data_IF_751080069347
#
_entry.id   IF_751080069347
#
_cell.length_a   1.000
_cell.length_b   1.000
_cell.length_c   1.000
_cell.angle_alpha   90.00
_cell.angle_beta   90.00
_cell.angle_gamma   90.00
#
_symmetry.space_group_name_H-M   'P 1'
#
loop_
_entity.id
_entity.type
_entity.pdbx_description
1 polymer ?
#
# COMPACT_ATOMS: atom_id res chain seq x y z
N UNK A 1 38.66 21.22 19.13
CA UNK A 1 39.56 20.09 19.04
C UNK A 1 39.03 18.23 19.72
N UNK A 2 38.80 18.63 20.62
CA UNK A 2 38.24 17.54 21.98
C UNK A 2 37.42 17.02 20.77
N UNK A 3 36.17 17.24 20.27
CA UNK A 3 34.98 16.67 19.54
C UNK A 3 35.74 15.71 18.51
N UNK A 4 36.72 16.11 17.68
CA UNK A 4 37.89 15.36 16.44
C UNK A 4 38.33 14.71 17.09
N UNK A 5 38.79 14.93 18.04
CA UNK A 5 39.70 13.34 18.99
C UNK A 5 38.74 12.86 19.64
N UNK A 6 37.79 12.88 19.97
CA UNK A 6 36.92 11.72 20.93
C UNK A 6 36.45 10.85 19.57
N UNK A 7 35.64 11.50 18.05
CA UNK A 7 35.28 10.35 16.75
C UNK A 7 36.30 9.73 16.68
N UNK A 8 37.43 9.90 16.60
CA UNK A 8 38.76 9.59 15.63
C UNK A 8 38.63 8.28 17.12
N UNK A 9 39.04 8.77 18.47
CA UNK A 9 39.60 7.60 19.10
C UNK A 9 37.80 6.60 19.29
N UNK A 10 36.70 6.78 19.04
CA UNK A 10 35.78 5.91 18.76
C UNK A 10 35.92 5.24 17.69
N UNK A 11 36.31 5.40 16.37
CA UNK A 11 36.60 4.64 15.51
C UNK A 11 37.53 3.66 15.97
N UNK A 12 38.91 4.19 16.29
CA UNK A 12 39.50 3.36 16.56
C UNK A 12 39.27 2.23 17.73
N UNK A 13 38.38 2.20 18.33
CA UNK A 13 38.32 1.70 19.74
C UNK A 13 37.41 0.80 19.11
N UNK A 14 36.29 0.97 18.35
CA UNK A 14 35.35 -0.16 17.61
C UNK A 14 35.66 -0.98 16.27
N UNK A 15 37.11 -0.76 16.49
CA UNK A 15 38.09 -1.58 15.09
C UNK A 15 38.49 -2.72 16.19
N UNK A 16 38.70 -2.44 17.45
CA UNK A 16 39.20 -3.75 18.08
C UNK A 16 38.15 -4.99 18.55
N UNK A 17 36.92 -4.83 18.73
CA UNK A 17 35.94 -5.43 19.54
C UNK A 17 34.99 -5.97 18.03
N UNK A 18 35.72 -6.19 16.92
CA UNK A 18 35.00 -6.58 16.31
C UNK A 18 33.21 -7.26 16.05
N UNK A 19 33.68 -8.48 16.46
CA UNK A 19 32.56 -9.71 16.66
C UNK A 19 31.28 -8.89 17.23
N UNK A 20 31.29 -8.35 18.60
CA UNK A 20 30.52 -8.00 19.23
C UNK A 20 30.11 -6.40 18.82
N UNK A 21 30.90 -5.72 18.25
CA UNK A 21 30.21 -4.76 17.79
C UNK A 21 29.33 -4.69 15.97
N UNK A 22 29.64 -5.94 15.75
CA UNK A 22 29.06 -6.22 14.34
C UNK A 22 27.77 -6.36 14.73
N UNK A 23 27.26 -7.54 15.93
CA UNK A 23 26.03 -7.95 16.02
C UNK A 23 25.36 -6.44 16.67
N UNK A 24 25.99 -5.94 17.28
CA UNK A 24 25.50 -5.01 18.55
C UNK A 24 24.95 -3.84 16.67
N UNK A 25 25.37 -3.34 15.90
CA UNK A 25 25.19 -2.58 14.96
C UNK A 25 24.22 -3.27 13.76
N UNK A 26 24.42 -5.08 13.45
CA UNK A 26 23.11 -5.46 13.29
C UNK A 26 21.81 -5.45 13.43
N UNK A 27 21.87 -5.27 14.93
CA UNK A 27 20.68 -5.22 15.60
C UNK A 27 20.01 -3.84 15.04
N UNK A 28 21.03 -3.06 15.44
CA UNK A 28 20.53 -1.53 14.91
C UNK A 28 19.84 -1.35 13.90
N UNK A 29 20.84 -1.80 12.68
CA UNK A 29 20.48 -1.54 11.12
C UNK A 29 18.72 -1.97 10.75
N UNK A 30 19.12 -3.61 11.43
CA UNK A 30 17.66 -4.13 11.51
C UNK A 30 16.43 -3.38 11.53
N UNK A 31 16.64 -2.95 12.89
CA UNK A 31 15.80 -2.23 13.86
C UNK A 31 14.88 -1.09 13.15
N UNK A 32 15.93 0.01 12.66
CA UNK A 32 15.79 1.22 11.78
C UNK A 32 15.58 1.10 10.96
N UNK A 33 16.08 -0.25 9.94
CA UNK A 33 16.14 -0.19 8.46
C UNK A 33 14.47 -0.52 8.29
N UNK A 34 13.72 -1.84 9.07
CA UNK A 34 12.26 -2.27 9.00
C UNK A 34 11.53 -0.84 9.26
N UNK A 35 11.58 -0.11 10.36
CA UNK A 35 10.80 0.86 10.20
C UNK A 35 10.70 1.66 9.21
N UNK A 36 12.14 2.20 8.72
CA UNK A 36 12.24 3.01 7.62
C UNK A 36 11.60 2.58 6.23
N UNK A 37 11.83 1.52 6.14
CA UNK A 37 11.17 0.61 4.94
C UNK A 37 9.35 0.47 5.27
N UNK A 38 8.74 0.64 5.94
CA UNK A 38 7.65 0.08 6.04
C UNK A 38 7.10 1.80 5.95
N UNK A 39 7.76 2.72 6.73
CA UNK A 39 7.05 3.87 6.54
C UNK A 39 7.09 4.49 5.24
N UNK A 40 8.05 4.40 4.54
CA UNK A 40 8.36 4.21 2.75
C UNK A 40 7.38 3.59 2.29
N UNK A 41 7.22 1.98 2.61
CA UNK A 41 6.61 1.51 1.68
C UNK A 41 5.01 1.76 1.94
N UNK A 42 4.59 2.25 2.95
CA UNK A 42 3.42 2.75 3.80
C UNK A 42 2.60 4.24 2.38
N UNK A 43 3.81 4.99 2.70
CA UNK A 43 4.12 6.68 1.85
C UNK A 43 3.83 5.98 0.35
N UNK A 44 4.33 5.22 -0.42
CA UNK A 44 4.06 4.79 -1.88
C UNK A 44 3.56 3.97 -2.00
N UNK A 45 2.65 3.29 -1.48
CA UNK A 45 1.44 2.90 -1.34
C UNK A 45 0.37 3.54 -1.23
N UNK A 46 0.12 4.71 -0.19
CA UNK A 46 -0.99 5.43 0.09
C UNK A 46 -0.60 6.70 -1.41
N UNK A 47 0.35 7.00 -2.05
CA UNK A 47 0.09 7.97 -3.01
C UNK A 47 -0.04 7.04 -4.19
N UNK A 48 0.31 6.03 -4.29
CA UNK A 48 -0.37 5.13 -5.50
C UNK A 48 -1.59 4.79 -5.36
N UNK A 49 -2.46 4.67 -4.67
CA UNK A 49 -4.01 4.87 -3.82
C UNK A 49 -4.38 5.71 -4.64
N UNK A 50 -3.80 7.24 -4.08
CA UNK A 50 -4.15 8.32 -4.29
C UNK A 50 -4.34 8.64 -5.71
N UNK A 51 -3.53 8.46 -6.74
CA UNK A 51 -2.88 8.54 -8.19
C UNK A 51 -4.20 7.79 -8.73
N UNK A 52 -4.46 6.71 -8.22
CA UNK A 52 -5.40 5.72 -8.83
C UNK A 52 -7.15 6.18 -8.57
N UNK A 53 -6.98 6.82 -8.15
CA UNK A 53 -8.40 7.81 -7.50
C UNK A 53 -8.63 9.08 -8.02
N UNK A 54 -7.74 9.71 -8.68
CA UNK A 54 -7.34 10.80 -9.13
C UNK A 54 -7.44 10.44 -10.92
N UNK A 55 -7.24 9.01 -11.12
CA UNK A 55 -6.87 8.78 -12.71
C UNK A 55 -8.98 8.39 -12.75
N UNK A 56 -9.22 7.76 -11.90
CA UNK A 56 -10.70 7.69 -11.99
C UNK A 56 -11.89 8.52 -11.76
N UNK A 57 -11.33 9.71 -11.25
CA UNK A 57 -12.39 10.89 -10.73
C UNK A 57 -12.38 10.78 -9.41
N UNK A 58 -12.44 11.76 -8.51
CA UNK A 58 -12.78 11.67 -6.97
C UNK A 58 -14.34 11.32 -6.56
N UNK A 59 -15.00 12.31 -8.28
CA UNK A 59 -16.27 12.32 -7.96
C UNK A 59 -17.36 11.07 -8.60
N UNK A 60 -16.61 10.03 -8.28
CA UNK A 60 -17.70 8.56 -8.95
C UNK A 60 -17.68 7.45 -7.62
N UNK A 61 -18.93 7.19 -7.31
CA UNK A 61 -19.19 6.62 -6.34
C UNK A 61 -19.81 5.31 -6.35
N UNK A 62 -19.18 3.91 -5.59
CA UNK A 62 -19.44 2.38 -5.73
C UNK A 62 -20.64 2.38 -4.77
N UNK A 63 -21.45 2.21 -5.55
CA UNK A 63 -22.89 1.48 -5.35
C UNK A 63 -23.18 -0.03 -5.31
N UNK A 64 -23.17 -0.91 -3.81
CA UNK A 64 -23.82 -2.14 -3.36
C UNK A 64 -24.88 -2.62 -2.92
N UNK A 65 -25.83 -3.14 -3.80
CA UNK A 65 -27.08 -3.19 -3.17
C UNK A 65 -26.91 -4.69 -2.69
N UNK A 66 -27.55 -4.88 -1.78
CA UNK A 66 -27.72 -6.02 -0.75
C UNK A 66 -28.92 -6.54 -0.14
N UNK A 67 -29.74 -7.49 -0.56
CA UNK A 67 -30.73 -7.82 -0.73
C UNK A 67 -31.35 -8.47 0.68
N UNK A 68 -32.02 -8.32 1.54
CA UNK A 68 -32.46 -8.50 2.96
C UNK A 68 -33.52 -9.93 2.63
N UNK A 69 -34.24 -9.77 1.45
CA UNK A 69 -35.23 -10.67 0.87
C UNK A 69 -35.38 -10.90 -0.33
N UNK A 70 -35.59 -12.12 -0.92
CA UNK A 70 -35.39 -12.08 -2.01
C UNK A 70 -36.78 -11.17 -2.87
N UNK A 71 -37.33 -10.30 -2.11
CA UNK A 71 -38.65 -10.19 -2.57
C UNK A 71 -38.45 -8.62 -3.00
N UNK A 72 -36.92 -8.28 -2.73
CA UNK A 72 -36.66 -6.99 -2.41
C UNK A 72 -36.21 -6.72 -3.98
N UNK A 73 -36.48 -6.83 -5.22
CA UNK A 73 -35.82 -6.72 -6.84
C UNK A 73 -35.60 -5.25 -6.97
N UNK A 74 -34.53 -4.89 -7.00
CA UNK A 74 -34.16 -3.21 -7.87
C UNK A 74 -34.11 -3.88 -9.47
N UNK A 75 -34.39 -3.09 -9.98
CA UNK A 75 -34.72 -3.66 -11.68
C UNK A 75 -33.59 -2.35 -12.46
N UNK A 76 -33.10 -2.46 -13.70
CA UNK A 76 -32.25 -1.38 -14.33
C UNK A 76 -33.28 0.13 -14.22
N UNK A 77 -34.56 -0.06 -14.46
CA UNK A 77 -35.16 1.14 -14.18
C UNK A 77 -34.79 2.10 -13.03
N UNK A 78 -35.08 1.22 -11.70
CA UNK A 78 -34.96 1.91 -10.49
C UNK A 78 -33.63 2.64 -10.16
N UNK A 79 -32.64 1.72 -11.12
CA UNK A 79 -31.23 2.54 -11.11
C UNK A 79 -31.19 3.72 -11.81
N UNK A 80 -31.52 3.81 -12.86
CA UNK A 80 -31.16 4.72 -14.26
C UNK A 80 -32.54 5.98 -13.99
N UNK A 81 -33.54 5.85 -12.70
CA UNK A 81 -34.43 6.72 -12.44
C UNK A 81 -33.59 7.68 -11.31
N UNK A 82 -32.51 6.80 -11.03
CA UNK A 82 -31.84 7.77 -9.96
C UNK A 82 -31.30 9.04 -10.04
N UNK A 83 -30.60 9.00 -11.27
CA UNK A 83 -29.94 10.40 -11.60
C UNK A 83 -31.32 11.83 -12.38
N UNK A 84 -32.67 11.23 -12.44
CA UNK A 84 -33.45 11.55 -12.58
C UNK A 84 -34.43 12.13 -11.59
N UNK A 85 -34.21 11.61 -10.59
CA UNK A 85 -35.15 11.84 -9.05
C UNK A 85 -34.39 12.31 -7.86
N UNK A 86 -32.33 12.44 -8.47
CA UNK A 86 -31.75 13.00 -7.32
C UNK A 86 -30.34 14.13 -7.74
N UNK A 87 -30.97 15.34 -7.69
CA UNK A 87 -30.24 16.12 -8.48
C UNK A 87 -28.84 16.00 -8.17
N UNK A 88 -27.89 15.83 -7.08
CA UNK A 88 -26.77 15.30 -6.42
C UNK A 88 -26.04 14.33 -7.27
N UNK A 89 -26.37 13.37 -8.77
CA UNK A 89 -26.34 12.55 -9.30
C UNK A 89 -26.50 12.81 -10.85
N UNK A 90 -25.16 12.99 -11.38
CA UNK A 90 -25.50 13.06 -13.10
C UNK A 90 -25.21 11.80 -13.95
N UNK A 91 -25.25 10.58 -13.34
CA UNK A 91 -25.10 9.73 -14.16
C UNK A 91 -24.81 8.57 -13.42
N UNK A 92 -25.52 7.36 -14.05
CA UNK A 92 -25.54 6.32 -13.06
C UNK A 92 -24.84 5.15 -14.05
N UNK A 93 -24.03 3.85 -13.91
CA UNK A 93 -23.97 2.91 -14.88
C UNK A 93 -23.87 1.35 -13.86
N UNK A 94 -24.88 1.02 -13.85
CA UNK A 94 -25.45 -0.14 -13.79
C UNK A 94 -24.51 -1.13 -14.24
N UNK A 95 -24.36 -2.52 -13.50
CA UNK A 95 -22.99 -3.59 -14.25
C UNK A 95 -23.47 -4.56 -13.34
N UNK A 96 -24.41 -6.25 -14.57
CA UNK A 96 -23.70 -7.25 -13.70
C UNK A 96 -22.35 -7.87 -13.93
N UNK A 97 -22.52 -9.11 -13.14
CA UNK A 97 -20.93 -9.78 -13.17
C UNK A 97 -21.44 -11.51 -13.06
N UNK A 98 -20.62 -11.67 -14.21
CA UNK A 98 -20.15 -13.60 -14.17
C UNK A 98 -19.39 -13.70 -13.82
N UNK A 99 -19.10 -15.41 -13.97
CA UNK A 99 -17.56 -15.73 -14.36
C UNK A 99 -17.89 -17.53 -14.79
N UNK A 100 -16.91 -17.83 -15.41
CA UNK A 100 -17.08 -18.86 -15.67
C UNK A 100 -15.52 -19.31 -16.73
N UNK A 101 -15.64 -21.05 -16.73
CA UNK A 101 -14.64 -21.61 -17.68
C UNK A 101 -15.58 -21.71 -18.68
N UNK A 102 -14.78 -21.68 -20.15
CA UNK A 102 -15.26 -21.21 -21.45
C UNK A 102 -14.39 -21.83 -22.45
N UNK A 103 -14.88 -22.79 -23.31
CA UNK A 103 -14.04 -23.86 -23.87
C UNK A 103 -14.10 -22.70 -25.47
N UNK A 104 -12.82 -22.42 -25.93
CA UNK A 104 -13.01 -22.27 -27.53
C UNK A 104 -12.13 -22.49 -27.96
N UNK A 105 -11.79 -22.87 -29.60
CA UNK A 105 -11.63 -23.90 -30.00
C UNK A 105 -11.16 -25.22 -29.24
N UNK A 106 -9.78 -25.37 -28.77
CA UNK A 106 -9.66 -26.79 -27.90
C UNK A 106 -8.62 -26.60 -26.99
N UNK A 107 -8.90 -24.80 -25.97
CA UNK A 107 -8.36 -24.30 -25.19
C UNK A 107 -9.27 -24.03 -24.00
N UNK A 108 -9.36 -24.44 -22.42
CA UNK A 108 -10.11 -23.62 -22.10
C UNK A 108 -9.25 -22.27 -21.29
N UNK A 109 -10.56 -21.45 -20.88
CA UNK A 109 -10.07 -20.20 -20.46
C UNK A 109 -10.85 -19.63 -19.41
N UNK A 110 -10.62 -19.09 -17.81
CA UNK A 110 -11.19 -18.63 -17.48
C UNK A 110 -11.53 -17.55 -17.38
N UNK A 111 -13.43 -17.10 -17.96
CA UNK A 111 -13.50 -15.73 -18.40
C UNK A 111 -14.06 -14.79 -17.04
N UNK A 112 -13.89 -13.23 -16.53
CA UNK A 112 -15.24 -12.88 -16.12
C UNK A 112 -15.67 -12.12 -17.33
N UNK A 113 -17.12 -12.14 -16.90
CA UNK A 113 -18.59 -11.28 -17.84
C UNK A 113 -19.09 -10.36 -17.40
N UNK A 114 -19.37 -9.56 -17.96
CA UNK A 114 -19.72 -8.27 -17.12
C UNK A 114 -20.32 -7.41 -18.33
N UNK A 115 -21.84 -7.46 -17.55
CA UNK A 115 -23.32 -6.68 -18.61
C UNK A 115 -22.97 -5.13 -18.03
N UNK A 116 -22.62 -4.28 -18.95
CA UNK A 116 -22.78 -3.05 -18.22
C UNK A 116 -23.58 -2.17 -19.59
N UNK A 117 -23.67 -0.84 -19.06
CA UNK A 117 -24.23 0.07 -19.88
C UNK A 117 -23.06 1.13 -20.46
N UNK A 118 -23.75 1.76 -21.47
CA UNK A 118 -22.34 2.83 -22.46
C UNK A 118 -21.54 3.73 -21.48
N UNK A 119 -22.42 3.96 -20.38
CA UNK A 119 -21.48 5.25 -19.32
C UNK A 119 -20.73 4.14 -18.24
N UNK A 120 -20.62 3.35 -18.50
CA UNK A 120 -19.47 2.52 -17.43
C UNK A 120 -18.63 2.90 -18.27
N UNK A 121 -17.83 2.93 -19.23
CA UNK A 121 -16.11 3.30 -19.85
C UNK A 121 -16.51 4.50 -19.65
N UNK A 122 -17.09 4.85 -20.23
CA UNK A 122 -16.73 7.03 -19.83
C UNK A 122 -16.55 7.03 -17.82
N UNK A 123 -17.36 6.49 -16.82
CA UNK A 123 -17.16 6.68 -15.39
C UNK A 123 -15.95 6.09 -15.00
N UNK A 124 -15.44 5.15 -15.84
CA UNK A 124 -14.00 4.33 -15.27
C UNK A 124 -13.04 4.90 -16.10
N UNK A 125 -12.90 5.74 -16.96
CA UNK A 125 -12.10 6.37 -17.83
C UNK A 125 -11.66 5.24 -18.82
N UNK A 126 -12.03 3.96 -19.46
CA UNK A 126 -11.45 2.72 -19.65
C UNK A 126 -11.00 3.38 -21.07
N UNK A 127 -10.08 2.90 -21.83
CA UNK A 127 -9.64 3.20 -23.31
C UNK A 127 -9.89 2.29 -23.90
N UNK A 128 -9.93 2.49 -25.51
CA UNK A 128 -9.75 1.09 -26.53
C UNK A 128 -8.21 1.40 -26.66
N UNK A 129 -8.18 -0.33 -26.85
CA UNK A 129 -6.54 -0.48 -27.90
C UNK A 129 -7.00 -0.79 -29.33
N UNK A 130 -8.47 -1.12 -29.81
CA UNK A 130 -8.97 -1.50 -31.15
C UNK A 130 -10.48 -1.66 -30.94
N UNK A 131 -10.71 -0.84 -32.31
CA UNK A 131 -12.76 -0.64 -32.19
C UNK A 131 -13.34 0.21 -31.62
N UNK A 132 -14.56 -0.43 -31.00
CA UNK A 132 -15.21 1.07 -30.19
C UNK A 132 -15.94 0.18 -28.98
N UNK A 133 -16.32 1.12 -28.47
CA UNK A 133 -16.96 0.36 -26.83
C UNK A 133 -18.89 -0.27 -27.21
N UNK A 134 -19.10 -0.44 -26.58
CA UNK A 134 -20.46 -0.49 -26.17
C UNK A 134 -21.47 0.48 -26.58
N UNK A 135 -22.71 0.46 -26.73
CA UNK A 135 -23.50 1.51 -26.88
C UNK A 135 -24.63 1.35 -26.83
N UNK A 136 -25.91 2.12 -26.25
CA UNK A 136 -26.79 2.18 -25.93
C UNK A 136 -27.90 1.38 -27.55
N UNK A 137 -27.01 1.84 -28.75
CA UNK A 137 -27.44 1.19 -29.71
C UNK A 137 -27.62 -0.42 -29.75
N UNK A 138 -26.55 -1.07 -29.36
CA UNK A 138 -25.97 -2.25 -29.12
C UNK A 138 -27.04 -3.01 -28.11
N UNK A 139 -28.13 -2.23 -27.58
CA UNK A 139 -28.93 -3.03 -26.44
C UNK A 139 -29.47 -4.34 -27.16
N UNK A 140 -29.67 -5.55 -26.42
CA UNK A 140 -30.09 -6.80 -27.05
C UNK A 140 -29.68 -7.81 -27.72
N UNK A 141 -28.06 -6.94 -28.25
CA UNK A 141 -27.36 -7.74 -29.46
C UNK A 141 -26.04 -8.47 -28.96
N UNK A 142 -25.63 -9.45 -29.88
CA UNK A 142 -24.45 -10.20 -28.95
C UNK A 142 -23.36 -9.81 -29.42
N UNK A 143 -22.91 -8.80 -28.93
CA UNK A 143 -21.39 -7.40 -29.33
C UNK A 143 -20.24 -8.06 -27.56
N UNK A 144 -19.53 -8.09 -28.17
CA UNK A 144 -18.69 -7.78 -26.94
C UNK A 144 -17.52 -6.72 -27.00
N UNK A 145 -16.80 -6.45 -25.92
CA UNK A 145 -15.78 -5.82 -25.82
C UNK A 145 -14.78 -6.51 -25.07
N UNK A 146 -13.35 -7.23 -25.68
CA UNK A 146 -12.63 -7.81 -24.68
C UNK A 146 -11.34 -7.72 -24.27
N UNK A 147 -11.14 -7.73 -23.05
CA UNK A 147 -9.91 -7.34 -21.93
C UNK A 147 -9.07 -7.66 -22.42
N UNK A 148 -7.39 -6.75 -22.35
CA UNK A 148 -6.50 -6.86 -22.94
C UNK A 148 -5.84 -8.56 -23.12
N UNK A 149 -6.47 -9.31 -21.80
CA UNK A 149 -5.59 -10.65 -21.46
C UNK A 149 -6.37 -11.73 -22.12
N UNK A 150 -7.73 -11.71 -22.09
CA UNK A 150 -8.84 -11.98 -23.19
C UNK A 150 -8.24 -11.90 -24.26
N UNK A 151 -8.04 -10.49 -24.96
CA UNK A 151 -7.40 -10.61 -26.08
C UNK A 151 -5.99 -11.14 -26.80
N UNK A 152 -5.16 -11.04 -25.79
CA UNK A 152 -3.77 -12.17 -26.00
C UNK A 152 -4.16 -13.68 -25.68
N UNK A 153 -5.20 -13.91 -25.11
CA UNK A 153 -5.31 -15.43 -25.01
C UNK A 153 -5.61 -15.41 -26.67
N UNK A 154 -6.89 -14.95 -27.25
CA UNK A 154 -7.47 -15.41 -28.25
C UNK A 154 -6.60 -15.30 -29.38
N UNK A 155 -5.69 -14.71 -29.71
CA UNK A 155 -4.49 -14.17 -30.46
C UNK A 155 -3.58 -15.41 -30.42
N UNK A 156 -3.38 -15.65 -29.17
CA UNK A 156 -2.81 -17.15 -28.85
C UNK A 156 -3.01 -18.27 -29.72
N UNK A 157 -4.76 -18.20 -29.59
CA UNK A 157 -5.48 -19.34 -30.03
C UNK A 157 -5.53 -19.41 -31.60
N UNK A 158 -5.45 -18.46 -31.98
CA UNK A 158 -5.27 -18.32 -34.11
C UNK A 158 -6.35 -16.93 -34.35
N UNK A 159 -6.62 -16.75 -33.20
CA UNK A 159 -7.80 -15.40 -33.71
C UNK A 159 -7.36 -14.19 -34.04
N UNK A 160 -7.25 -13.91 -35.29
CA UNK A 160 -6.23 -12.79 -35.75
C UNK A 160 -7.10 -12.53 -37.46
N UNK A 161 -7.92 -11.47 -37.31
CA UNK A 161 -8.27 -9.92 -36.88
C UNK A 161 -9.43 -10.79 -35.29
N UNK A 162 -9.00 -9.97 -34.18
CA UNK A 162 -10.26 -10.11 -33.76
C UNK A 162 -11.15 -9.46 -33.37
N UNK A 163 -11.29 -8.00 -34.45
CA UNK A 163 -12.51 -7.13 -34.59
C UNK A 163 -13.31 -7.85 -35.28
N UNK A 164 -14.60 -7.91 -35.40
CA UNK A 164 -15.68 -8.70 -36.16
C UNK A 164 -15.37 -10.35 -35.98
N UNK A 165 -14.72 -10.88 -35.57
CA UNK A 165 -14.42 -12.15 -35.14
C UNK A 165 -15.03 -12.59 -33.93
N UNK A 166 -16.18 -14.05 -34.29
CA UNK A 166 -17.57 -14.27 -33.17
C UNK A 166 -16.24 -15.45 -32.29
N UNK A 167 -16.85 -15.60 -31.06
CA UNK A 167 -16.07 -16.32 -29.81
C UNK A 167 -17.53 -16.98 -29.26
N UNK A 168 -17.78 -18.29 -29.24
CA UNK A 168 -18.73 -19.46 -28.51
C UNK A 168 -18.43 -18.67 -26.94
N UNK A 169 -19.52 -17.96 -26.01
CA UNK A 169 -19.81 -18.24 -24.81
C UNK A 169 -21.04 -19.06 -24.65
N UNK A 170 -20.33 -20.20 -23.60
CA UNK A 170 -22.22 -21.30 -23.26
C UNK A 170 -22.79 -21.30 -24.75
N UNK A 171 -23.99 -21.02 -25.05
CA UNK A 171 -25.19 -21.69 -25.93
C UNK A 171 -24.83 -20.07 -27.08
N UNK A 172 -24.26 -19.29 -26.90
CA UNK A 172 -24.33 -17.83 -27.67
C UNK A 172 -22.87 -17.63 -28.44
N UNK A 173 -23.49 -17.46 -29.74
CA UNK A 173 -22.11 -16.74 -30.14
C UNK A 173 -22.18 -15.06 -30.52
N UNK A 174 -21.18 -14.66 -29.95
CA UNK A 174 -20.61 -13.28 -29.66
C UNK A 174 -19.81 -12.36 -30.78
N UNK A 175 -20.17 -11.46 -31.70
CA UNK A 175 -19.15 -10.63 -32.44
C UNK A 175 -18.37 -9.43 -31.74
N UNK A 176 -17.05 -9.63 -31.44
CA UNK A 176 -15.95 -8.70 -31.04
C UNK A 176 -16.03 -7.35 -31.52
N UNK A 177 -16.26 -6.45 -30.96
CA UNK A 177 -16.37 -5.08 -31.40
C UNK A 177 -15.41 -4.16 -30.88
N UNK A 178 -14.48 -4.47 -30.03
CA UNK A 178 -13.38 -3.84 -29.54
C UNK A 178 -12.47 -4.36 -28.69
N UNK A 179 -11.63 -3.74 -28.06
CA UNK A 179 -10.68 -4.68 -27.45
C UNK A 179 -10.31 -3.61 -26.76
N UNK A 180 -10.54 -3.26 -24.87
CA UNK A 180 -10.00 -2.81 -23.81
C UNK A 180 -8.24 -2.63 -24.12
N UNK A 181 -7.79 -1.28 -23.70
CA UNK A 181 -6.46 -0.93 -23.34
C UNK A 181 -6.09 -1.43 -21.95
N UNK A 182 -4.81 -1.59 -21.28
CA UNK A 182 -4.81 -2.46 -20.05
C UNK A 182 -5.26 -1.37 -19.23
N UNK A 183 -6.25 -2.12 -18.37
CA UNK A 183 -6.95 -1.00 -17.25
C UNK A 183 -5.81 -1.78 -16.03
N UNK A 184 -5.48 -1.46 -15.16
CA UNK A 184 -5.23 -1.17 -14.05
C UNK A 184 -6.04 -1.78 -13.16
N UNK A 185 -5.86 -2.73 -12.39
CA UNK A 185 -6.69 -3.05 -11.17
C UNK A 185 -6.63 -2.02 -10.07
N UNK A 186 -7.91 -1.86 -9.41
CA UNK A 186 -7.97 -1.51 -8.15
C UNK A 186 -8.81 -0.17 -7.79
N UNK A 187 -8.77 0.68 -6.98
CA UNK A 187 -9.49 1.46 -6.74
C UNK A 187 -11.12 1.32 -7.07
N UNK A 188 -11.92 1.47 -7.37
CA UNK A 188 -13.74 1.64 -7.33
C UNK A 188 -13.80 1.18 -8.52
N UNK A 189 -12.77 0.49 -9.24
CA UNK A 189 -13.22 -0.40 -10.99
C UNK A 189 -13.26 -1.61 -10.21
N UNK A 190 -14.43 -1.99 -11.07
CA UNK A 190 -14.67 -3.82 -10.45
C UNK A 190 -13.18 -4.24 -11.28
N UNK A 191 -12.81 -5.11 -10.50
CA UNK A 191 -12.04 -6.24 -10.71
C UNK A 191 -11.82 -7.06 -12.00
N UNK A 192 -10.61 -7.65 -13.02
CA UNK A 192 -11.06 -8.39 -13.52
C UNK A 192 -10.75 -7.89 -14.94
N UNK A 193 -11.13 -6.81 -15.30
CA UNK A 193 -11.42 -6.23 -16.79
C UNK A 193 -11.01 -6.90 -17.91
N UNK A 194 -9.12 -6.46 -17.72
CA UNK A 194 -8.30 -7.32 -18.44
C UNK A 194 -8.35 -8.95 -18.92
N UNK A 195 -9.24 -9.83 -18.20
CA UNK A 195 -9.51 -11.26 -18.25
C UNK A 195 -11.24 -11.33 -18.43
N UNK A 196 -11.96 -10.22 -19.08
CA UNK A 196 -13.25 -9.62 -19.01
C UNK A 196 -13.61 -9.81 -20.73
N UNK A 197 -15.30 -10.38 -20.43
CA UNK A 197 -15.98 -10.17 -21.63
C UNK A 197 -17.03 -9.18 -21.24
N UNK A 198 -16.83 -8.44 -22.00
CA UNK A 198 -18.12 -6.93 -21.24
C UNK A 198 -18.92 -6.80 -22.70
N UNK A 199 -20.44 -6.75 -22.56
CA UNK A 199 -21.04 -7.11 -23.21
C UNK A 199 -22.20 -5.78 -22.77
N UNK A 200 -23.53 -5.68 -24.14
CA UNK A 200 -24.83 -4.90 -22.99
C UNK A 200 -25.36 -5.18 -21.84
N UNK A 201 -25.51 -4.72 -21.00
CA UNK A 201 -26.42 -4.70 -19.69
C UNK A 201 -27.64 -6.02 -19.74
N UNK A 202 -28.48 -5.27 -20.78
CA UNK A 202 -29.36 -5.83 -21.45
C UNK A 202 -29.34 -7.45 -22.09
N UNK A 203 -28.23 -7.20 -22.88
CA UNK A 203 -27.90 -9.59 -23.32
C UNK A 203 -27.56 -9.82 -22.12
N UNK A 204 -26.90 -9.07 -21.00
CA UNK A 204 -26.10 -9.76 -19.93
C UNK A 204 -27.22 -10.32 -19.13
N UNK A 205 -28.26 -9.59 -18.67
CA UNK A 205 -29.49 -10.15 -18.06
C UNK A 205 -30.08 -11.08 -18.40
N UNK A 206 -30.09 -11.69 -20.01
CA UNK A 206 -30.56 -12.76 -20.65
C UNK A 206 -30.23 -13.97 -20.66
N UNK A 207 -28.71 -13.45 -20.63
CA UNK A 207 -27.61 -14.32 -20.64
C UNK A 207 -27.34 -15.17 -19.12
N UNK A 208 -26.95 -14.59 -18.30
CA UNK A 208 -26.31 -14.95 -17.18
C UNK A 208 -27.69 -15.36 -16.31
N UNK A 209 -27.59 -16.68 -15.50
CA UNK A 209 -28.23 -17.22 -14.24
C UNK A 209 -29.03 -16.35 -13.51
N UNK A 210 -27.68 -15.31 -13.02
CA UNK A 210 -28.52 -14.48 -12.19
C UNK A 210 -28.13 -13.20 -12.10
N UNK A 211 -29.56 -12.41 -12.57
CA UNK A 211 -29.32 -11.16 -13.56
C UNK A 211 -30.06 -9.71 -12.95
N UNK A 212 -29.68 -10.61 -11.27
CA UNK A 212 -29.81 -9.38 -10.35
C UNK A 212 -28.72 -8.54 -10.35
N UNK A 213 -29.11 -7.10 -10.30
CA UNK A 213 -28.21 -6.19 -10.25
C UNK A 213 -28.00 -5.50 -8.90
N UNK A 214 -26.61 -6.18 -8.36
CA UNK A 214 -25.91 -5.82 -7.25
C UNK A 214 -25.50 -4.87 -6.55
N UNK A 215 -24.62 -3.74 -8.13
CA UNK A 215 -23.90 -2.90 -7.68
C UNK A 215 -23.65 -2.30 -8.89
N UNK A 216 -23.39 -0.58 -8.75
CA UNK A 216 -23.62 0.21 -9.86
C UNK A 216 -22.92 1.63 -9.43
N UNK A 217 -22.09 1.93 -10.51
CA UNK A 217 -21.58 3.47 -10.25
C UNK A 217 -22.39 4.33 -10.22
N UNK A 218 -22.07 5.31 -9.38
CA UNK A 218 -22.63 6.54 -9.65
C UNK A 218 -22.06 8.26 -10.06
N UNK A 219 -22.07 8.76 -10.86
CA UNK A 219 -20.99 10.19 -10.75
C UNK A 219 -21.85 10.89 -10.10
N UNK A 220 -21.04 11.46 -9.05
CA UNK A 220 -21.69 12.80 -8.09
C UNK A 220 -21.03 14.07 -8.84
N UNK A 221 -22.23 14.63 -8.49
CA UNK A 221 -22.13 16.56 -9.05
C UNK A 221 -20.91 17.28 -8.35
N UNK A 222 -19.88 18.02 -8.93
CA UNK A 222 -18.94 18.87 -8.86
C UNK A 222 -19.71 19.51 -7.55
N UNK A 223 -20.84 20.19 -7.34
CA UNK A 223 -20.96 20.99 -6.52
C UNK A 223 -21.71 20.21 -5.08
N UNK A 224 -21.72 18.91 -5.00
CA UNK A 224 -21.87 18.04 -4.06
C UNK A 224 -20.83 17.08 -3.26
N UNK A 225 -21.28 16.90 -1.59
CA UNK A 225 -19.92 16.25 -1.48
C UNK A 225 -20.16 14.98 -1.19
N UNK A 226 -19.24 14.06 -1.76
CA UNK A 226 -19.60 12.39 -1.83
C UNK A 226 -20.03 11.90 -1.26
N UNK A 227 -20.04 12.89 0.56
CA UNK A 227 -20.97 12.37 1.77
C UNK A 227 -22.32 12.66 1.55
N UNK A 228 -22.85 13.47 1.16
CA UNK A 228 -24.18 13.83 0.65
C UNK A 228 -24.47 13.09 -0.10
N UNK A 229 -24.22 13.01 -1.62
CA UNK A 229 -24.41 11.90 -2.17
C UNK A 229 -24.88 10.92 -1.57
N UNK A 230 -23.82 10.32 -0.83
CA UNK A 230 -24.38 8.45 0.07
C UNK A 230 -25.30 8.54 0.63
N UNK A 231 -25.38 9.70 1.33
CA UNK A 231 -27.03 9.78 2.29
C UNK A 231 -28.35 10.03 1.28
N UNK A 232 -27.97 10.77 0.20
CA UNK A 232 -29.36 10.76 -1.11
C UNK A 232 -29.72 9.23 -1.70
N UNK A 233 -28.45 8.75 -2.13
CA UNK A 233 -28.20 7.42 -2.35
C UNK A 233 -29.47 6.32 -1.54
N UNK A 234 -28.65 6.55 -0.40
CA UNK A 234 -29.21 5.19 0.77
C UNK A 234 -30.72 5.57 0.83
N UNK A 235 -30.95 7.19 1.04
CA UNK A 235 -32.53 7.47 1.59
C UNK A 235 -33.26 6.91 0.03
N UNK A 236 -33.05 7.52 -1.19
CA UNK A 236 -33.59 7.22 -2.12
C UNK A 236 -34.04 5.46 -2.29
N UNK A 237 -33.02 4.62 -2.17
CA UNK A 237 -33.26 3.14 -1.73
C UNK A 237 -34.22 2.37 -0.83
N UNK A 238 -34.27 3.77 0.49
CA UNK A 238 -34.92 2.79 1.83
C UNK A 238 -35.99 3.21 1.59
N UNK A 239 -36.77 4.37 0.32
CA UNK A 239 -38.09 4.23 0.35
C UNK A 239 -38.60 3.46 -0.76
N UNK A 240 -37.96 3.21 -1.53
CA UNK A 240 -38.14 1.83 -2.89
C UNK A 240 -37.81 0.76 -1.50
N UNK A 241 -37.01 0.56 -0.67
CA UNK A 241 -37.26 -0.78 0.04
C UNK A 241 -36.94 -0.78 1.14
N UNK A 242 -37.38 -1.02 2.00
CA UNK A 242 -36.94 -1.16 3.72
C UNK A 242 -35.79 -2.38 3.57
N UNK A 243 -36.16 -3.21 2.71
CA UNK A 243 -35.10 -4.37 2.59
C UNK A 243 -34.20 -4.60 2.61
N UNK A 244 -33.59 -3.41 1.52
CA UNK A 244 -32.46 -3.45 0.61
C UNK A 244 -31.11 -2.82 2.01
N UNK A 245 -30.26 -3.26 1.94
CA UNK A 245 -29.27 -2.83 2.45
C UNK A 245 -28.77 -1.93 1.47
N UNK A 246 -28.04 -0.90 1.22
CA UNK A 246 -27.18 -0.12 0.46
C UNK A 246 -25.89 0.48 1.37
N UNK A 247 -24.68 -0.41 0.76
CA UNK A 247 -23.72 0.28 0.74
C UNK A 247 -22.78 1.22 0.03
N UNK A 248 -22.93 2.56 0.13
CA UNK A 248 -22.29 3.43 -0.94
C UNK A 248 -20.34 3.58 -0.46
N UNK A 249 -20.24 3.48 -1.16
CA UNK A 249 -18.44 3.33 -1.17
C UNK A 249 -17.65 4.83 -1.53
N UNK A 250 -17.23 5.75 -1.06
CA UNK A 250 -16.81 6.88 -2.07
C UNK A 250 -15.02 6.56 -1.79
N UNK A 251 -14.03 7.19 -3.04
CA UNK A 251 -13.08 7.29 -2.82
C UNK A 251 -12.42 7.75 -1.53
N UNK A 252 -12.96 8.47 -0.67
CA UNK A 252 -12.42 9.20 0.58
C UNK A 252 -12.38 7.86 1.79
N UNK A 253 -13.54 7.22 1.70
CA UNK A 253 -13.81 6.18 2.62
C UNK A 253 -12.51 5.06 2.28
N UNK A 254 -12.14 4.79 1.08
CA UNK A 254 -11.59 3.45 0.02
C UNK A 254 -9.82 3.90 1.17
N UNK A 255 -9.59 5.24 0.45
CA UNK A 255 -8.39 5.81 1.32
C UNK A 255 -8.60 5.55 2.68
N UNK A 256 -9.00 6.05 3.42
CA UNK A 256 -9.37 6.28 4.33
C UNK A 256 -8.96 4.61 5.46
N UNK A 257 -9.52 3.94 4.59
CA UNK A 257 -9.35 2.41 4.97
C UNK A 257 -8.15 2.03 4.85
N UNK A 258 -7.46 2.67 3.40
CA UNK A 258 -6.18 1.71 3.30
C UNK A 258 -5.43 2.57 4.59
N UNK A 259 -5.28 3.81 4.69
CA UNK A 259 -4.62 4.37 5.65
C UNK A 259 -4.60 4.01 6.85
N UNK A 260 -5.75 4.09 8.04
CA UNK A 260 -6.06 2.69 8.87
C UNK A 260 -5.20 1.25 8.59
N UNK A 261 -5.62 1.02 7.48
CA UNK A 261 -4.86 -0.57 7.55
C UNK A 261 -3.16 -0.27 7.29
N UNK A 262 -2.76 0.28 6.96
CA UNK A 262 -1.09 0.92 6.72
C UNK A 262 -0.99 1.25 8.07
N UNK A 263 -1.78 1.71 8.81
CA UNK A 263 -1.07 2.03 10.65
C UNK A 263 -0.94 1.15 11.28
N UNK A 264 -2.18 -0.02 11.28
CA UNK A 264 -2.12 -1.24 11.46
C UNK A 264 -0.86 -1.74 10.99
N UNK A 265 -0.33 -2.00 10.46
CA UNK A 265 0.93 -2.66 9.54
C UNK A 265 2.03 -1.82 10.36
N UNK A 266 2.59 -0.67 10.31
CA UNK A 266 3.30 0.18 10.71
C UNK A 266 2.94 -0.56 12.28
N UNK A 267 2.36 -0.30 12.79
CA UNK A 267 2.45 -0.14 14.33
C UNK A 267 2.81 -1.99 14.64
N UNK A 268 2.39 -2.98 14.00
CA UNK A 268 2.97 -4.25 14.03
C UNK A 268 4.46 -3.94 13.92
N UNK A 269 4.97 -4.04 12.85
CA UNK A 269 6.18 -3.72 12.47
C UNK A 269 7.37 -2.73 13.18
N UNK A 270 6.55 -1.66 13.90
CA UNK A 270 6.96 -0.74 14.56
C UNK A 270 7.84 -2.03 16.19
N UNK A 271 6.34 -2.33 16.46
CA UNK A 271 6.77 -3.08 17.74
C UNK A 271 7.87 -4.46 17.36
N UNK A 272 8.15 -5.19 16.08
CA UNK A 272 9.27 -5.52 15.99
C UNK A 272 10.55 -5.39 15.58
N UNK A 273 10.24 -3.93 14.92
CA UNK A 273 11.28 -2.67 14.76
C UNK A 273 11.83 -2.78 16.71
N UNK A 274 10.71 -2.58 17.10
CA UNK A 274 11.61 -1.81 19.00
C UNK A 274 12.26 -3.12 19.24
N UNK A 275 11.79 -4.31 19.63
CA UNK A 275 12.44 -5.34 19.99
C UNK A 275 14.15 -5.34 19.06
N UNK A 276 13.90 -5.75 18.15
CA UNK A 276 15.67 -5.47 17.22
C UNK A 276 16.31 -4.32 18.09
N UNK A 277 15.58 -3.31 18.18
CA UNK A 277 16.47 -2.11 18.45
C UNK A 277 17.00 -2.20 19.91
N UNK A 278 16.27 -3.05 21.02
CA UNK A 278 16.15 -3.31 22.04
C UNK A 278 17.50 -4.27 22.12
N UNK A 279 17.05 -5.53 21.62
CA UNK A 279 18.56 -6.00 21.75
C UNK A 279 19.72 -6.06 21.31
N UNK A 280 19.43 -5.00 19.76
CA UNK A 280 20.70 -3.93 19.32
C UNK A 280 21.41 -3.07 20.32
N UNK A 281 20.25 -2.24 21.42
CA UNK A 281 21.06 -2.03 22.24
C UNK A 281 21.88 -2.17 23.31
N UNK A 282 21.00 -3.01 24.08
CA UNK A 282 21.57 -4.18 24.92
C UNK A 282 23.09 -4.99 24.35
N UNK A 283 23.25 -4.82 22.58
CA UNK A 283 24.64 -4.91 22.31
C UNK A 283 25.38 -3.96 22.62
N UNK A 284 24.88 -3.08 22.38
CA UNK A 284 25.52 -1.71 22.58
C UNK A 284 26.51 -1.52 24.08
N UNK A 285 25.41 -1.38 24.88
CA UNK A 285 25.26 -1.78 26.34
C UNK A 285 26.85 -2.62 26.44
N UNK A 286 26.69 -3.74 26.37
CA UNK A 286 27.48 -4.70 26.35
C UNK A 286 29.11 -4.51 25.88
N UNK A 287 29.01 -4.18 24.51
CA UNK A 287 30.22 -3.42 24.35
C UNK A 287 30.81 -2.60 24.56
N UNK A 288 29.90 -1.74 25.08
CA UNK A 288 30.61 0.11 26.03
C UNK A 288 31.34 -0.53 27.23
N UNK A 289 30.24 -1.34 28.04
CA UNK A 289 30.77 -1.93 29.29
C UNK A 289 32.16 -3.39 29.45
N UNK A 290 32.48 -3.69 28.62
CA UNK A 290 33.74 -4.59 27.92
C UNK A 290 34.91 -2.57 27.19
N UNK A 291 34.50 -2.47 26.97
CA UNK A 291 35.51 -1.38 26.45
C UNK A 291 35.53 -0.19 28.06
N UNK A 292 34.81 -0.46 28.84
CA UNK A 292 35.36 0.47 29.75
C UNK A 292 36.63 -0.49 30.72
N UNK A 293 36.10 -1.81 30.65
CA UNK A 293 37.09 -2.54 31.42
C UNK A 293 38.27 -3.00 30.96
N UNK A 294 38.53 -2.61 29.80
CA UNK A 294 39.43 -3.12 28.84
C UNK A 294 40.38 -1.54 29.13
N UNK A 295 39.48 -0.02 28.91
CA UNK A 295 40.24 0.82 29.00
C UNK A 295 40.50 1.42 30.67
N UNK A 296 40.48 0.52 31.52
CA UNK A 296 40.42 0.41 33.21
C UNK A 296 41.33 1.81 33.66
N UNK A 297 42.32 1.00 33.03
CA UNK A 297 43.34 1.40 33.65
C UNK A 297 44.29 3.14 33.37
N UNK A 298 43.42 3.51 31.98
CA UNK A 298 43.91 4.53 30.74
C UNK A 298 42.42 5.64 31.73
N UNK A 299 41.45 5.12 32.15
CA UNK A 299 40.43 5.76 32.92
C UNK A 299 40.70 6.29 33.86
N UNK A 300 41.49 5.58 34.82
CA UNK A 300 41.86 5.93 36.20
C UNK A 300 43.47 6.89 35.87
N UNK A 301 43.98 6.67 35.15
CA UNK A 301 45.05 7.62 34.90
C UNK A 301 44.64 8.67 34.43
N UNK A 302 43.27 9.14 34.04
CA UNK A 302 42.90 10.41 33.47
C UNK A 302 42.37 10.87 34.50
N UNK A 303 41.78 10.10 35.50
CA UNK A 303 40.86 10.76 36.66
C UNK A 303 41.80 11.31 37.85
N UNK A 304 43.72 10.26 38.00
CA UNK A 304 44.20 10.58 38.96
C UNK A 304 45.04 11.87 38.12
N UNK A 305 44.43 12.35 37.15
CA UNK A 305 44.88 13.63 36.38
C UNK A 305 44.52 14.71 36.96
N UNK A 306 43.09 14.67 36.91
CA UNK A 306 42.23 15.35 36.89
C UNK A 306 40.83 15.86 36.55
N UNK A 307 40.82 14.95 35.11
CA UNK A 307 39.42 14.54 34.51
C UNK A 307 38.36 14.68 35.86
N UNK A 308 37.11 15.23 35.33
CA UNK A 308 35.81 15.24 35.72
C UNK A 308 35.28 13.82 35.76
N UNK A 309 33.99 13.43 36.45
CA UNK A 309 33.32 12.33 36.43
C UNK A 309 32.37 12.80 35.07
N UNK A 310 32.24 13.82 34.86
CA UNK A 310 31.25 14.36 33.95
C UNK A 310 31.97 14.52 32.28
N UNK A 311 33.37 14.34 32.32
CA UNK A 311 34.27 14.44 31.45
C UNK A 311 34.15 13.15 30.87
N UNK A 312 34.68 11.67 31.49
CA UNK A 312 34.54 10.49 31.29
C UNK A 312 33.31 10.30 30.90
N UNK A 313 31.81 10.46 31.45
CA UNK A 313 30.80 10.21 31.01
C UNK A 313 30.41 10.73 29.75
N UNK A 314 30.69 11.74 29.47
CA UNK A 314 30.19 12.60 28.04
C UNK A 314 30.73 11.77 26.95
N UNK A 315 32.33 11.56 27.15
CA UNK A 315 33.34 10.47 26.13
C UNK A 315 32.52 9.38 25.96
N UNK A 316 31.78 8.06 26.46
CA UNK A 316 31.33 7.32 26.54
C UNK A 316 30.22 7.52 26.35
N UNK A 317 29.20 9.00 26.39
CA UNK A 317 28.17 8.54 25.69
C UNK A 317 28.43 9.04 24.30
N UNK A 318 29.47 9.73 23.89
CA UNK A 318 29.47 10.33 22.83
C UNK A 318 30.09 9.05 21.78
N UNK A 319 31.02 7.96 22.45
CA UNK A 319 30.95 6.80 21.47
C UNK A 319 30.33 5.76 21.60
N UNK A 320 29.06 5.78 22.31
CA UNK A 320 27.82 4.79 22.17
C UNK A 320 27.04 5.76 21.23
N UNK A 321 26.75 6.87 20.98
CA UNK A 321 26.09 8.22 19.86
C UNK A 321 26.44 7.52 18.53
N UNK A 322 27.88 7.77 18.40
CA UNK A 322 28.79 7.49 17.41
C UNK A 322 28.17 6.27 16.70
N UNK A 323 28.45 4.94 17.84
CA UNK A 323 28.30 3.87 16.91
C UNK A 323 27.22 3.36 16.38
N UNK A 324 25.78 4.00 17.52
CA UNK A 324 24.74 4.13 17.19
C UNK A 324 23.91 4.48 15.79
N UNK A 325 24.47 5.81 15.37
CA UNK A 325 24.30 7.06 14.46
C UNK A 325 24.79 5.90 13.20
N UNK A 326 26.13 5.09 12.98
CA UNK A 326 26.78 4.32 12.23
C UNK A 326 26.13 3.41 12.08
N UNK A 327 25.12 2.75 12.71
CA UNK A 327 24.30 1.60 12.81
C UNK A 327 23.06 2.61 11.80
N UNK A 328 22.66 3.39 12.40
CA UNK A 328 21.59 3.96 11.87
C UNK A 328 21.90 4.74 10.04
N UNK A 329 22.83 5.07 9.88
CA UNK A 329 23.06 4.89 8.61
C UNK A 329 22.85 4.35 7.48
N UNK A 330 23.13 3.08 8.13
CA UNK A 330 23.67 1.80 7.44
C UNK A 330 21.98 1.16 7.37
N UNK A 331 21.31 1.56 8.51
CA UNK A 331 19.99 1.48 8.95
C UNK A 331 18.71 2.61 7.37
N UNK A 332 19.22 3.11 7.44
CA UNK A 332 18.44 3.91 7.05
C UNK A 332 18.50 3.69 5.29
N UNK A 333 20.17 3.62 4.80
CA UNK A 333 19.93 3.18 3.49
C UNK A 333 19.42 2.18 3.41
N UNK A 334 19.50 0.77 4.12
CA UNK A 334 18.75 -0.43 3.86
C UNK A 334 17.53 -0.53 3.43
N UNK A 335 16.60 0.41 4.26
CA UNK A 335 15.21 0.78 4.45
C UNK A 335 15.29 1.21 3.34
N UNK A 336 15.97 2.45 2.69
CA UNK A 336 15.62 2.86 1.47
C UNK A 336 15.64 1.90 -0.07
N UNK A 337 16.37 1.28 0.56
CA UNK A 337 16.51 0.07 -0.63
C UNK A 337 16.09 -0.93 -0.81
N UNK A 338 15.51 -0.95 0.54
CA UNK A 338 14.14 -2.51 0.25
C UNK A 338 12.71 -1.79 -0.36
N UNK A 339 12.78 -0.32 0.54
CA UNK A 339 11.30 0.41 -0.65
C UNK A 339 11.34 0.62 -2.00
N UNK A 340 13.15 0.53 -2.66
CA UNK A 340 13.08 1.51 -3.95
C UNK A 340 12.88 0.15 -4.66
N UNK A 341 13.34 -1.27 -3.76
CA UNK A 341 13.16 -2.67 -4.94
C UNK A 341 11.68 -2.83 -4.69
N UNK A 342 11.37 -2.51 -3.73
CA UNK A 342 9.56 -2.89 -3.74
C UNK A 342 8.73 -1.91 -4.65
N UNK A 343 9.22 -0.85 -4.60
CA UNK A 343 8.15 -0.12 -5.58
C UNK A 343 8.24 -0.44 -7.33
N UNK A 344 9.88 -0.84 -7.60
CA UNK A 344 10.47 -1.35 -8.73
C UNK A 344 9.13 -2.46 -9.24
N UNK A 345 9.88 -3.61 -7.92
CA UNK A 345 8.84 -5.10 -8.67
C UNK A 345 7.13 -4.77 -8.55
N UNK A 346 6.41 -3.67 -7.81
CA UNK A 346 5.11 -3.39 -7.75
C UNK A 346 4.88 -2.32 -9.02
N UNK A 347 6.13 -1.86 -9.70
CA UNK A 347 5.82 -0.82 -11.35
C UNK A 347 5.15 0.85 -10.42
N UNK A 348 5.42 0.63 -9.10
CA UNK A 348 4.81 2.35 -8.16
C UNK A 348 6.09 2.77 -8.64
N UNK A 349 5.67 4.56 -7.83
CA UNK A 349 6.49 5.49 -8.62
C UNK A 349 7.31 5.35 -6.86
N UNK A 350 8.53 5.91 -7.26
CA UNK A 350 9.36 5.44 -6.08
C UNK A 350 9.48 7.30 -5.24
N UNK A 351 9.05 7.11 -3.73
CA UNK A 351 8.96 8.55 -2.97
C UNK A 351 9.93 7.96 -2.13
N UNK A 352 10.19 9.18 -1.88
CA UNK A 352 11.23 9.17 -0.19
C UNK A 352 10.58 10.17 0.50
N UNK A 353 10.56 9.14 1.71
CA UNK A 353 10.01 9.82 2.81
C UNK A 353 11.24 10.39 3.80
N UNK A 354 11.00 11.71 4.01
CA UNK A 354 11.66 12.90 4.40
C UNK A 354 11.25 12.71 5.74
N UNK A 355 10.33 12.70 6.21
CA UNK A 355 10.41 12.05 7.85
C UNK A 355 10.60 10.66 8.27
N UNK A 356 10.54 10.15 7.36
CA UNK A 356 10.99 8.62 7.86
C UNK A 356 12.67 8.75 7.99
N UNK A 357 13.01 9.45 7.42
CA UNK A 357 15.11 9.18 7.73
C UNK A 357 15.15 10.19 9.01
N UNK A 358 14.38 11.30 9.40
CA UNK A 358 14.37 12.21 10.54
C UNK A 358 14.24 11.64 11.37
N UNK A 359 13.12 10.96 11.46
CA UNK A 359 12.60 9.62 12.71
C UNK A 359 13.76 8.65 12.53
N UNK A 360 14.52 8.14 11.76
CA UNK A 360 15.27 7.08 12.10
C UNK A 360 16.73 7.78 12.62
N UNK A 361 17.11 8.62 12.10
CA UNK A 361 18.32 9.50 12.79
C UNK A 361 18.15 9.88 14.42
N UNK A 362 16.81 10.32 14.85
CA UNK A 362 16.31 10.30 15.83
C UNK A 362 16.46 9.40 17.02
N UNK A 363 15.61 8.33 16.64
CA UNK A 363 15.55 6.85 16.95
C UNK A 363 17.27 6.49 17.63
N UNK A 364 18.51 6.61 16.51
CA UNK A 364 19.71 5.68 16.40
C UNK A 364 20.01 6.68 17.42
N UNK A 365 20.37 8.17 17.51
CA UNK A 365 20.60 8.98 18.95
C UNK A 365 19.95 8.39 20.25
N UNK A 366 18.57 8.53 20.42
CA UNK A 366 17.74 8.04 21.17
C UNK A 366 18.52 6.61 21.90
N UNK A 367 18.65 5.69 21.36
CA UNK A 367 18.92 4.47 21.32
C UNK A 367 20.32 4.60 22.39
N UNK A 368 21.34 5.31 20.80
CA UNK A 368 22.60 5.72 21.74
C UNK A 368 22.92 6.00 22.85
N UNK A 369 22.09 7.03 23.42
CA UNK A 369 22.07 7.83 24.46
C UNK A 369 21.51 7.22 25.54
N UNK A 370 20.48 6.07 25.32
CA UNK A 370 19.76 5.62 26.55
C UNK A 370 20.84 3.82 27.08
N UNK A 371 21.00 3.09 25.87
CA UNK A 371 22.19 2.25 26.51
C UNK A 371 23.37 2.59 26.27
N UNK A 372 23.94 3.78 25.80
CA UNK A 372 25.08 4.14 26.43
C UNK A 372 25.37 4.84 27.83
N UNK A 373 24.18 4.89 28.46
CA UNK A 373 24.61 5.83 29.95
C UNK A 373 24.82 5.10 30.83
N UNK A 374 23.99 3.96 31.29
CA UNK A 374 25.02 3.44 32.17
C UNK A 374 26.15 2.59 32.02
N UNK A 375 26.41 2.16 30.70
CA UNK A 375 28.03 1.57 30.95
C UNK A 375 28.98 3.16 31.24
N UNK A 376 28.59 4.51 30.64
CA UNK A 376 29.29 5.65 30.57
C UNK A 376 29.11 6.60 31.84
N UNK A 377 28.34 6.20 32.56
CA UNK A 377 27.98 6.21 34.29
C UNK A 377 28.91 5.51 34.81
N UNK A 378 29.32 4.22 34.46
CA UNK A 378 30.00 3.28 35.08
C UNK A 378 31.28 3.55 34.96
N UNK A 379 32.15 3.91 33.81
CA UNK A 379 33.38 4.21 33.81
C UNK A 379 33.50 5.89 34.39
N UNK A 380 33.03 6.53 34.26
CA UNK A 380 32.55 7.32 35.53
C UNK A 380 32.87 7.33 37.10
N UNK A 381 32.33 6.48 37.57
CA UNK A 381 32.79 6.22 39.06
C UNK A 381 33.40 5.22 39.43
N UNK A 382 34.36 5.17 38.12
CA UNK A 382 35.43 4.22 38.96
C UNK A 382 36.93 4.97 39.98
N UNK A 383 37.12 4.07 40.31
CA UNK A 383 37.92 4.59 42.08
C UNK A 383 39.43 4.75 40.99
N UNK A 384 39.87 5.66 41.03
CA UNK A 384 41.90 6.00 40.05
C UNK A 384 42.47 4.76 41.28
N UNK A 385 42.57 4.74 42.37
CA UNK A 385 43.38 3.78 42.97
C UNK A 385 43.36 2.55 42.76
N UNK A 386 42.21 1.95 42.75
CA UNK A 386 41.86 0.31 42.65
C UNK A 386 42.06 0.44 40.47
N UNK A 387 42.12 1.43 40.07
CA UNK A 387 42.08 1.34 38.42
C UNK A 387 43.18 0.91 38.32
N UNK A 388 44.16 1.43 38.97
CA UNK A 388 45.85 1.58 38.56
C UNK A 388 46.47 0.51 39.70
N UNK A 389 45.57 -0.04 40.24
CA UNK A 389 46.50 -1.55 41.06
C UNK A 389 45.82 -2.94 40.21
N UNK A 390 45.05 -3.03 39.43
CA UNK A 390 44.47 -3.62 38.79
C UNK A 390 45.22 -3.89 37.53
#
# INVERSE_FOLDING_TARGET
MILKANISEAFTSLANARQRTILAIIGIVIGIGSVIGMVSIGSIAENEALKQFKDMGVDVVMVRLTKGSPSANVTLRDITALKEEEHSILDVAPYLRSSGSYSIGKKSIYLEQMGVTASFFGMNKIRLAEGRFISDLDENRYFCVVGMETAAFLRGIGLNPLLGSQIPLGNRIFTIVGVLDNVSDGGMRPYGLNSSVVMPITTAGRFFEKSDIDSFLALVGNTVSPVQAKTDIQNYFRVKSRELKVRVTTAEELIANMKKQMQIFSLLLGAIGSISLIVGGIGVMNVMLISVTERRMEIGLRRALGAQQGDIQSQFIMEALVLCLVGGVIGIVLGVIVSFIFARVSHWEFLISYGSIILGFGVAAAVGVFFGYYPARSAARLDPIKALRS
#
